data_IF_327774562137
#
_entry.id   IF_327774562137
#
_cell.length_a   1.000
_cell.length_b   1.000
_cell.length_c   1.000
_cell.angle_alpha   90.00
_cell.angle_beta   90.00
_cell.angle_gamma   90.00
#
_symmetry.space_group_name_H-M   'P 1'
#
loop_
_entity.id
_entity.type
_entity.pdbx_description
1 polymer ?
#
# COMPACT_ATOMS: atom_id res chain seq x y z
N UNK A 1 4.90 -2.10 11.15
CA UNK A 1 6.74 -2.26 11.54
C UNK A 1 7.41 -1.07 11.21
N UNK A 2 8.07 -0.21 12.42
CA UNK A 2 9.22 0.44 11.87
C UNK A 2 10.44 0.00 11.54
N UNK A 3 11.36 0.57 10.82
CA UNK A 3 12.52 -0.21 10.16
C UNK A 3 13.42 0.71 10.57
N UNK A 4 14.01 0.71 11.75
CA UNK A 4 15.15 1.99 12.18
C UNK A 4 16.42 1.82 11.23
N UNK A 5 16.86 2.62 10.18
CA UNK A 5 18.65 2.40 10.01
C UNK A 5 18.28 1.92 9.24
N UNK A 6 17.26 1.52 8.17
CA UNK A 6 16.79 0.95 6.68
C UNK A 6 16.07 1.25 6.31
N UNK A 7 16.67 1.72 4.02
CA UNK A 7 15.45 1.93 3.51
C UNK A 7 15.52 0.92 2.69
N UNK A 8 13.96 0.66 2.52
CA UNK A 8 13.48 -0.49 1.88
C UNK A 8 12.83 -0.04 0.36
N UNK A 9 13.50 -0.61 -1.06
CA UNK A 9 12.75 -0.85 -1.60
C UNK A 9 12.06 -2.09 -2.32
N UNK A 10 11.48 -1.77 -2.98
CA UNK A 10 10.64 -3.00 -3.59
C UNK A 10 10.21 -2.91 -5.00
N UNK A 11 10.18 -3.75 -5.37
CA UNK A 11 10.08 -4.03 -7.26
C UNK A 11 9.13 -5.17 -7.10
N UNK A 12 8.20 -4.79 -8.19
CA UNK A 12 6.81 -5.89 -8.58
C UNK A 12 5.57 -5.11 -9.59
N UNK A 13 4.97 -5.75 -9.29
CA UNK A 13 3.39 -5.53 -9.83
C UNK A 13 2.50 -4.48 -8.76
N UNK A 14 1.58 -3.62 -9.62
CA UNK A 14 0.96 -3.05 -9.30
C UNK A 14 -0.42 -3.48 -10.08
N UNK A 15 -1.59 -3.77 -9.72
CA UNK A 15 -2.64 -4.22 -9.92
C UNK A 15 -3.55 -3.46 -9.92
N UNK A 16 -4.75 -3.53 -10.49
CA UNK A 16 -6.22 -2.54 -9.92
C UNK A 16 -6.92 -3.57 -9.27
N UNK A 17 -7.46 -3.57 -8.05
CA UNK A 17 -8.69 -4.50 -7.47
C UNK A 17 -9.95 -4.30 -7.25
N UNK A 18 -10.79 -5.00 -8.53
CA UNK A 18 -12.24 -4.51 -8.61
C UNK A 18 -13.39 -5.19 -7.70
N UNK A 19 -12.98 -5.89 -7.14
CA UNK A 19 -13.44 -7.43 -6.20
C UNK A 19 -13.85 -6.79 -5.16
N UNK A 20 -15.20 -6.90 -5.00
CA UNK A 20 -16.14 -6.43 -3.80
C UNK A 20 -15.69 -6.89 -2.39
N UNK A 21 -15.57 -8.35 -2.56
CA UNK A 21 -14.82 -8.81 -1.24
C UNK A 21 -13.93 -8.07 -0.72
N UNK A 22 -12.52 -7.88 -1.55
CA UNK A 22 -11.47 -7.38 -1.16
C UNK A 22 -11.68 -6.23 -0.48
N UNK A 23 -12.14 -5.09 -1.37
CA UNK A 23 -12.76 -3.83 -1.40
C UNK A 23 -13.20 -3.70 -0.45
N UNK A 24 -14.42 -3.96 -0.07
CA UNK A 24 -14.89 -3.95 1.50
C UNK A 24 -13.98 -4.38 3.10
N UNK A 25 -13.56 -5.34 2.51
CA UNK A 25 -12.10 -6.16 3.40
C UNK A 25 -11.45 -4.76 3.81
N UNK A 26 -10.84 -4.02 2.92
CA UNK A 26 -9.87 -2.60 3.03
C UNK A 26 -10.23 -1.68 3.29
N UNK A 27 -11.81 -0.98 3.07
CA UNK A 27 -12.58 0.06 2.98
C UNK A 27 -12.34 -0.25 4.67
N UNK A 28 -12.83 -1.56 5.49
CA UNK A 28 -13.26 -1.85 6.79
C UNK A 28 -11.86 -1.21 7.97
N UNK A 29 -10.55 -1.75 7.24
CA UNK A 29 -9.74 -1.23 7.63
C UNK A 29 -9.54 0.14 7.90
N UNK A 30 -9.63 0.86 6.63
CA UNK A 30 -9.86 2.21 7.13
C UNK A 30 -10.41 2.89 7.59
N UNK A 31 -11.68 2.14 7.75
CA UNK A 31 -12.83 2.48 9.18
C UNK A 31 -12.33 2.40 10.22
N UNK A 32 -11.83 1.22 10.82
CA UNK A 32 -10.72 1.16 11.67
C UNK A 32 -9.97 2.33 12.64
N UNK A 33 -9.04 2.68 11.31
CA UNK A 33 -8.02 3.68 11.24
C UNK A 33 -8.40 5.26 11.20
N UNK A 34 -9.81 5.18 11.37
CA UNK A 34 -10.58 6.66 11.57
C UNK A 34 -10.99 7.35 9.59
N UNK A 35 -10.73 6.58 8.81
CA UNK A 35 -11.29 7.36 7.75
C UNK A 35 -12.47 6.62 7.71
N UNK A 36 -13.68 7.48 6.91
CA UNK A 36 -14.87 6.74 6.68
C UNK A 36 -15.21 6.29 5.52
N UNK A 37 -13.98 5.61 4.85
CA UNK A 37 -14.00 4.75 3.36
C UNK A 37 -15.26 3.78 3.26
N UNK A 38 -15.72 4.50 2.08
CA UNK A 38 -17.03 3.41 1.51
C UNK A 38 -16.67 2.62 0.09
N UNK A 39 -17.16 1.99 -0.22
CA UNK A 39 -17.24 1.07 -1.70
C UNK A 39 -18.21 2.20 -2.27
N UNK A 40 -17.64 1.99 -3.49
CA UNK A 40 -18.35 2.95 -4.19
C UNK A 40 -18.44 2.22 -5.98
N UNK A 41 -19.17 1.23 -6.26
CA UNK A 41 -18.77 0.36 -7.77
C UNK A 41 -17.56 -0.85 -7.24
N UNK A 42 -16.11 -0.24 -8.11
CA UNK A 42 -14.98 -0.88 -8.25
C UNK A 42 -13.79 0.19 -7.51
N UNK A 43 -14.31 1.19 -6.70
CA UNK A 43 -13.37 2.19 -5.93
C UNK A 43 -14.12 2.50 -4.70
N UNK A 44 -13.06 3.20 -3.95
CA UNK A 44 -13.62 4.09 -2.60
C UNK A 44 -14.39 5.60 -2.83
N UNK A 45 -14.70 5.90 -1.88
CA UNK A 45 -15.48 7.11 -1.73
C UNK A 45 -15.48 7.72 -0.45
N UNK A 46 -15.47 8.68 0.13
CA UNK A 46 -15.71 9.06 1.62
C UNK A 46 -16.08 10.63 1.44
N UNK A 47 -16.48 11.43 2.56
CA UNK A 47 -16.77 12.38 2.82
C UNK A 47 -15.66 13.44 2.72
N UNK A 48 -14.58 12.95 2.99
CA UNK A 48 -13.10 13.98 3.21
C UNK A 48 -12.02 12.80 2.96
N UNK A 49 -10.88 13.41 2.83
CA UNK A 49 -9.76 12.71 2.19
C UNK A 49 -8.49 13.75 2.92
N UNK A 50 -6.93 12.95 2.70
CA UNK A 50 -5.90 14.00 2.61
C UNK A 50 -5.86 14.81 1.77
N UNK A 51 -5.88 16.42 1.61
CA UNK A 51 -5.76 17.16 0.30
C UNK A 51 -4.52 16.84 -0.73
N UNK A 52 -3.88 15.80 -0.59
CA UNK A 52 -3.07 15.46 -1.59
C UNK A 52 -3.48 14.04 -2.79
N UNK A 53 -4.47 13.38 -2.49
CA UNK A 53 -5.34 12.35 -2.60
C UNK A 53 -6.37 12.87 -3.60
N UNK A 54 -6.83 13.99 -4.06
CA UNK A 54 -7.90 14.86 -5.51
C UNK A 54 -8.69 14.13 -4.43
N UNK A 55 -10.16 14.33 -5.55
CA UNK A 55 -11.42 14.00 -5.41
C UNK A 55 -11.65 12.19 -5.93
N UNK A 56 -12.87 11.87 -4.77
CA UNK A 56 -12.82 10.36 -5.53
C UNK A 56 -13.55 10.34 -6.75
N UNK A 57 -13.68 9.24 -7.50
CA UNK A 57 -13.32 7.72 -6.90
C UNK A 57 -12.07 7.26 -6.74
N UNK A 58 -11.39 6.59 -5.78
CA UNK A 58 -10.02 6.48 -5.29
C UNK A 58 -9.87 4.78 -5.79
N UNK A 59 -9.20 4.67 -6.71
CA UNK A 59 -9.08 3.20 -6.84
C UNK A 59 -7.99 2.30 -6.04
N UNK A 60 -8.42 1.11 -5.70
CA UNK A 60 -7.39 0.05 -5.07
C UNK A 60 -6.10 -0.43 -5.91
N UNK A 61 -5.29 -0.28 -5.82
CA UNK A 61 -4.47 -1.29 -5.98
C UNK A 61 -3.49 -2.21 -5.37
N UNK A 62 -3.26 -3.41 -5.49
CA UNK A 62 -2.80 -4.49 -5.07
C UNK A 62 -1.57 -4.22 -5.08
N UNK A 63 -0.25 -4.51 -4.53
CA UNK A 63 0.96 -4.30 -5.12
C UNK A 63 2.05 -5.53 -4.85
N UNK A 64 2.36 -6.59 -5.78
CA UNK A 64 3.10 -7.40 -5.98
C UNK A 64 4.44 -7.73 -5.92
N UNK A 65 5.53 -7.61 -4.74
CA UNK A 65 6.79 -7.71 -4.81
C UNK A 65 6.89 -8.89 -5.12
N UNK A 66 8.15 -9.04 -6.24
CA UNK A 66 9.38 -10.18 -6.75
C UNK A 66 10.25 -9.87 -6.17
N UNK A 67 11.04 -8.24 -5.52
CA UNK A 67 12.39 -8.29 -5.29
C UNK A 67 12.24 -7.15 -3.73
N UNK A 68 12.78 -7.45 -3.11
CA UNK A 68 12.98 -6.46 -1.86
C UNK A 68 14.83 -5.28 -1.86
N UNK A 69 14.98 -4.58 -2.10
CA UNK A 69 16.69 -4.20 -1.88
C UNK A 69 16.36 -3.41 0.01
N UNK A 70 17.15 -3.39 0.64
CA UNK A 70 17.30 -3.30 2.23
C UNK A 70 18.73 -2.43 2.19
N UNK A 71 18.86 -1.19 2.48
CA UNK A 71 20.18 -0.46 2.73
C UNK A 71 20.01 0.26 3.56
N UNK A 72 21.31 0.07 4.23
CA UNK A 72 21.44 0.51 6.17
C UNK A 72 21.47 2.30 6.15
N UNK A 73 21.00 2.34 6.59
CA UNK A 73 21.58 4.25 6.67
C UNK A 73 22.04 4.55 7.78
N UNK A 74 22.61 3.75 8.95
CA UNK A 74 23.78 3.82 9.52
C UNK A 74 24.79 2.74 9.62
N UNK A 75 25.58 2.91 10.15
CA UNK A 75 26.58 1.82 10.30
C UNK A 75 26.12 0.54 10.87
N UNK A 76 26.62 -0.31 10.28
CA UNK A 76 28.58 -0.22 9.80
C UNK A 76 28.00 -0.25 8.01
N UNK A 77 26.82 0.35 7.49
CA UNK A 77 26.08 0.48 6.51
C UNK A 77 26.18 -1.29 5.84
N UNK A 78 25.56 -1.38 4.48
CA UNK A 78 25.34 -2.38 3.59
C UNK A 78 23.86 -2.51 2.43
N UNK A 79 24.33 -3.05 2.27
CA UNK A 79 23.01 -3.46 0.62
C UNK A 79 22.85 -4.88 0.50
N UNK A 80 21.53 -4.98 1.68
CA UNK A 80 20.87 -6.36 0.59
C UNK A 80 20.15 -6.77 -0.37
N UNK A 81 19.65 -7.63 -1.22
CA UNK A 81 18.64 -7.86 -2.06
C UNK A 81 18.60 -9.13 -1.77
N UNK A 82 17.23 -9.28 -1.84
CA UNK A 82 16.28 -10.64 -1.91
C UNK A 82 15.30 -10.54 -3.53
N UNK A 83 15.32 -11.93 -3.39
CA UNK A 83 14.21 -12.41 -4.32
C UNK A 83 13.49 -13.20 -4.08
N UNK A 84 12.13 -12.88 -4.33
CA UNK A 84 10.91 -14.11 -3.84
C UNK A 84 10.57 -14.69 -5.06
N UNK A 85 9.87 -15.97 -5.37
CA UNK A 85 9.45 -16.75 -6.32
C UNK A 85 7.97 -16.36 -6.28
N UNK A 86 7.40 -15.66 -7.63
CA UNK A 86 6.83 -14.97 -8.00
C UNK A 86 4.89 -15.85 -8.36
#
# INVERSE_FOLDING_TARGET
ARLPGLDLVLEGEAARVTDGPTLEQIAARYRDGGWPAEVDGDAFTAPYSAPSAGPPPWHLYRFRFHTAFGVATAEPHGATRWRFDR
#
